data_IF_568926618546
#
_entry.id   IF_568926618546
#
_cell.length_a   1.000
_cell.length_b   1.000
_cell.length_c   1.000
_cell.angle_alpha   90.00
_cell.angle_beta   90.00
_cell.angle_gamma   90.00
#
_symmetry.space_group_name_H-M   'P 1'
#
loop_
_entity.id
_entity.type
_entity.pdbx_description
1 polymer ?
#
# COMPACT_ATOMS: atom_id res chain seq x y z
N UNK A 1 -3.29 20.95 8.51
CA UNK A 1 -3.59 20.64 7.24
C UNK A 1 -5.29 20.19 6.50
N UNK A 2 -5.97 20.00 6.09
CA UNK A 2 -7.25 20.00 6.36
C UNK A 2 -7.79 18.60 5.87
N UNK A 3 -7.90 17.82 6.94
CA UNK A 3 -8.73 16.07 7.07
C UNK A 3 -10.11 16.76 6.15
N UNK A 4 -10.50 17.38 5.51
CA UNK A 4 -12.20 17.65 5.11
C UNK A 4 -12.19 16.84 3.50
N UNK A 5 -11.35 16.27 2.86
CA UNK A 5 -11.33 15.50 2.04
C UNK A 5 -11.61 14.48 2.45
N UNK A 6 -10.78 13.21 2.99
CA UNK A 6 -11.05 12.28 3.68
C UNK A 6 -12.01 12.35 4.88
N UNK A 7 -12.72 13.74 5.82
CA UNK A 7 -13.67 13.41 6.27
C UNK A 7 -15.10 13.19 5.56
N UNK A 8 -14.62 13.65 4.40
CA UNK A 8 -16.27 13.90 3.20
C UNK A 8 -16.51 12.31 2.85
N UNK A 9 -15.46 11.79 2.65
CA UNK A 9 -15.18 10.22 2.63
C UNK A 9 -16.19 9.25 3.91
N UNK A 10 -16.48 10.44 5.05
CA UNK A 10 -17.04 9.40 6.19
C UNK A 10 -16.03 8.30 7.08
N UNK A 11 -14.34 8.70 6.88
CA UNK A 11 -13.11 8.12 7.40
C UNK A 11 -12.66 9.85 7.91
N UNK A 12 -12.17 9.03 9.35
CA UNK A 12 -11.02 9.75 10.09
C UNK A 12 -9.84 9.37 9.66
N UNK A 13 -9.26 10.70 9.36
CA UNK A 13 -7.64 10.77 9.44
C UNK A 13 -6.68 11.06 10.40
N UNK A 14 -6.00 9.53 10.80
CA UNK A 14 -5.69 9.58 11.39
C UNK A 14 -3.72 10.07 11.18
N UNK A 15 -3.52 10.98 11.43
CA UNK A 15 -1.61 11.19 11.62
C UNK A 15 -1.07 10.17 12.36
N UNK A 16 0.03 9.83 12.18
CA UNK A 16 1.07 8.84 12.46
C UNK A 16 2.15 8.72 12.18
N UNK A 17 3.08 8.35 13.34
CA UNK A 17 4.46 8.51 12.62
C UNK A 17 4.81 6.79 12.90
N UNK A 18 5.54 6.28 11.51
CA UNK A 18 5.82 4.63 11.73
C UNK A 18 7.49 4.86 12.51
N UNK A 19 8.25 4.26 13.34
CA UNK A 19 8.93 4.04 13.64
C UNK A 19 10.32 4.27 13.23
N UNK A 20 11.45 5.01 13.42
CA UNK A 20 12.50 5.24 13.15
C UNK A 20 13.60 4.23 13.31
N UNK A 21 13.90 3.74 11.71
CA UNK A 21 15.02 2.88 11.43
C UNK A 21 16.31 2.74 11.88
N UNK A 22 16.69 1.66 13.09
CA UNK A 22 17.87 2.00 13.36
C UNK A 22 18.86 1.82 11.79
N UNK A 23 19.89 2.93 11.97
CA UNK A 23 21.29 2.89 10.87
C UNK A 23 21.60 1.56 10.15
N UNK A 24 21.48 0.47 11.09
CA UNK A 24 21.93 -0.45 11.00
C UNK A 24 21.53 -1.62 9.56
N UNK A 25 20.56 -1.59 8.68
CA UNK A 25 20.34 -2.35 8.11
C UNK A 25 20.02 -1.65 6.79
N UNK A 26 20.81 -0.73 6.47
CA UNK A 26 20.25 0.18 5.32
C UNK A 26 20.54 -0.07 4.26
N UNK A 27 19.12 -1.32 3.26
CA UNK A 27 19.33 -1.50 2.07
C UNK A 27 19.55 -0.51 1.18
N UNK A 28 20.87 -0.64 0.20
CA UNK A 28 20.95 0.37 -0.50
C UNK A 28 19.92 0.54 -1.66
N UNK A 29 19.40 1.33 -1.58
CA UNK A 29 18.04 2.25 -2.58
C UNK A 29 18.78 2.44 -3.26
N UNK A 30 18.82 2.38 -4.46
CA UNK A 30 18.86 3.48 -5.82
C UNK A 30 18.13 4.51 -5.86
N UNK A 31 18.57 5.45 -6.31
CA UNK A 31 17.76 6.89 -6.93
C UNK A 31 17.02 6.71 -7.77
N UNK A 32 15.70 7.35 -7.96
CA UNK A 32 15.05 7.19 -9.04
C UNK A 32 15.02 8.47 -9.26
N UNK A 33 15.11 8.66 -11.01
CA UNK A 33 14.95 10.00 -11.73
C UNK A 33 13.92 9.62 -12.87
N UNK A 34 13.00 10.78 -12.76
CA UNK A 34 12.42 10.74 -13.81
C UNK A 34 12.53 11.78 -14.90
N UNK A 35 12.14 10.89 -15.84
CA UNK A 35 12.78 11.63 -17.46
C UNK A 35 11.69 12.42 -17.88
N UNK A 36 12.37 14.02 -17.21
CA UNK A 36 11.77 15.27 -16.79
C UNK A 36 10.91 15.54 -17.90
N UNK A 37 11.39 16.00 -19.46
CA UNK A 37 11.29 15.70 -20.81
C UNK A 37 9.65 15.24 -21.29
N UNK A 38 9.41 13.99 -20.64
CA UNK A 38 8.05 13.28 -20.99
C UNK A 38 7.11 13.28 -19.87
N UNK A 39 5.96 13.22 -20.05
CA UNK A 39 4.86 13.46 -18.83
C UNK A 39 4.87 11.67 -18.09
N UNK A 40 4.10 11.82 -16.74
CA UNK A 40 3.98 10.68 -16.16
C UNK A 40 3.37 9.60 -16.70
N UNK A 41 2.77 9.37 -17.94
CA UNK A 41 1.86 8.57 -18.24
C UNK A 41 2.57 8.33 -19.35
N UNK A 42 3.56 8.80 -20.22
CA UNK A 42 4.32 8.41 -21.09
C UNK A 42 4.85 6.98 -20.76
N UNK A 43 4.63 5.90 -22.02
CA UNK A 43 5.00 4.75 -21.83
C UNK A 43 6.89 4.63 -21.19
N UNK A 44 7.58 5.21 -21.54
CA UNK A 44 9.14 5.00 -21.27
C UNK A 44 9.01 5.38 -19.44
N UNK A 45 8.28 6.43 -19.43
CA UNK A 45 8.33 6.92 -17.38
C UNK A 45 7.72 5.89 -17.24
N UNK A 46 6.69 5.24 -17.63
CA UNK A 46 5.30 4.07 -17.26
C UNK A 46 6.48 2.62 -16.53
N UNK A 47 7.46 2.60 -17.63
CA UNK A 47 8.27 1.51 -18.13
C UNK A 47 9.19 1.64 -16.60
N UNK A 48 9.90 2.64 -16.54
CA UNK A 48 11.02 2.92 -15.70
C UNK A 48 10.65 3.00 -14.01
N UNK A 49 9.72 3.32 -13.81
CA UNK A 49 8.72 3.35 -12.62
C UNK A 49 8.43 1.81 -11.95
N UNK A 50 7.70 1.21 -13.25
CA UNK A 50 7.27 -0.70 -12.81
C UNK A 50 8.75 -1.29 -12.59
N UNK A 51 10.14 -0.58 -13.01
CA UNK A 51 11.39 -1.36 -13.22
C UNK A 51 11.63 -1.19 -11.66
N UNK A 52 11.87 -0.04 -11.39
CA UNK A 52 12.37 0.62 -10.25
C UNK A 52 11.39 0.07 -9.54
N UNK A 53 9.85 -0.03 -9.34
CA UNK A 53 9.62 -0.76 -7.95
C UNK A 53 9.44 -2.39 -7.83
N UNK A 54 9.54 -3.28 -9.27
CA UNK A 54 9.89 -4.01 -9.43
C UNK A 54 11.06 -4.83 -8.80
N UNK A 55 12.45 -3.85 -9.15
CA UNK A 55 14.13 -4.50 -8.32
C UNK A 55 14.32 -3.90 -7.54
N UNK A 56 13.02 -3.53 -6.68
CA UNK A 56 12.46 -3.13 -5.16
C UNK A 56 12.53 -4.26 -4.54
N UNK A 57 11.23 -5.28 -5.41
CA UNK A 57 10.76 -6.09 -4.90
C UNK A 57 11.17 -7.44 -5.14
N UNK A 58 11.78 -7.60 -6.11
CA UNK A 58 12.63 -8.78 -6.50
C UNK A 58 12.59 -10.06 -5.51
N UNK A 59 12.80 -10.01 -4.57
CA UNK A 59 13.31 -11.30 -3.83
C UNK A 59 11.67 -11.66 -3.13
N UNK A 60 10.75 -11.12 -3.07
CA UNK A 60 9.09 -11.39 -3.52
C UNK A 60 8.72 -12.14 -4.02
N UNK A 61 9.38 -13.15 -4.39
CA UNK A 61 8.80 -14.29 -5.76
C UNK A 61 6.77 -14.08 -6.04
N UNK A 62 6.17 -14.19 -4.78
CA UNK A 62 5.16 -14.77 -5.20
C UNK A 62 4.18 -13.30 -5.37
N UNK A 63 4.91 -12.31 -5.44
CA UNK A 63 4.49 -10.96 -6.11
C UNK A 63 4.87 -10.37 -7.30
N UNK A 64 4.24 -9.60 -8.17
CA UNK A 64 4.19 -8.86 -9.18
C UNK A 64 3.65 -7.57 -9.02
N UNK A 65 4.89 -6.58 -9.82
CA UNK A 65 4.02 -5.40 -10.38
C UNK A 65 3.57 -5.01 -11.33
N UNK A 66 2.46 -4.39 -11.09
CA UNK A 66 1.62 -3.82 -12.38
C UNK A 66 1.49 -2.74 -12.52
N UNK A 67 0.97 -2.22 -13.70
CA UNK A 67 0.32 -1.13 -13.87
C UNK A 67 -0.98 -1.38 -14.01
N UNK A 68 -1.75 -2.25 -14.55
CA UNK A 68 -2.99 -2.42 -14.55
C UNK A 68 -3.56 -3.39 -13.69
N UNK A 69 -4.81 -3.53 -13.25
CA UNK A 69 -5.75 -4.96 -12.98
C UNK A 69 -6.65 -5.09 -13.50
N UNK A 70 -7.04 -6.03 -13.92
CA UNK A 70 -8.65 -6.68 -14.74
C UNK A 70 -9.79 -5.63 -14.32
N UNK A 71 -10.19 -4.96 -13.11
CA UNK A 71 -11.18 -4.00 -13.04
C UNK A 71 -10.38 -2.94 -12.56
N UNK A 72 -11.43 -2.08 -12.46
CA UNK A 72 -11.09 -0.80 -11.62
C UNK A 72 -11.42 -0.81 -10.09
N UNK A 73 -10.90 0.02 -9.11
CA UNK A 73 -11.09 -0.22 -7.58
C UNK A 73 -11.92 0.55 -7.67
N UNK A 74 -13.13 -0.03 -6.99
CA UNK A 74 -14.49 0.31 -6.61
C UNK A 74 -14.75 -0.21 -5.67
N UNK A 75 -15.44 0.77 -4.46
CA UNK A 75 -16.50 0.37 -3.61
C UNK A 75 -17.51 1.18 -3.02
N UNK A 76 -18.36 0.65 -2.43
CA UNK A 76 -19.35 1.12 -2.24
C UNK A 76 -19.44 2.03 -0.52
N UNK A 77 -19.33 2.69 -0.40
CA UNK A 77 -19.81 3.24 1.19
C UNK A 77 -21.28 2.86 1.65
N UNK A 78 -21.67 2.14 1.92
CA UNK A 78 -23.15 1.80 2.63
C UNK A 78 -23.14 3.13 3.36
N UNK A 79 -23.05 3.89 4.21
CA UNK A 79 -23.45 4.70 5.05
C UNK A 79 -23.32 5.73 4.28
N UNK A 80 -22.62 6.62 3.53
CA UNK A 80 -22.62 7.51 2.99
C UNK A 80 -23.26 8.00 1.60
N UNK A 81 -23.46 6.32 1.20
CA UNK A 81 -24.41 6.70 -0.48
C UNK A 81 -23.21 6.72 -1.47
N UNK A 82 -21.60 7.02 -1.08
CA UNK A 82 -20.97 7.38 -1.75
C UNK A 82 -20.60 5.56 -3.22
N UNK A 83 -20.12 6.05 -3.85
CA UNK A 83 -19.01 5.26 -4.90
C UNK A 83 -17.44 5.92 -4.91
N UNK A 84 -16.68 5.05 -4.59
CA UNK A 84 -15.30 5.16 -4.97
C UNK A 84 -14.74 4.15 -6.10
N UNK A 85 -14.40 5.40 -6.71
CA UNK A 85 -13.97 4.46 -8.64
C UNK A 85 -12.56 4.98 -8.54
N UNK A 86 -11.73 4.23 -8.84
CA UNK A 86 -10.33 5.18 -8.66
C UNK A 86 -9.14 3.94 -9.29
N UNK A 87 -8.22 3.86 -9.98
CA UNK A 87 -7.49 3.61 -10.30
C UNK A 87 -5.83 4.09 -10.28
N UNK A 88 -4.93 3.35 -9.20
CA UNK A 88 -3.92 3.87 -8.83
C UNK A 88 -2.53 3.29 -10.24
N UNK A 89 -1.46 4.16 -10.15
CA UNK A 89 -0.61 4.16 -11.34
C UNK A 89 0.20 2.99 -11.40
N UNK A 90 0.69 2.30 -9.78
CA UNK A 90 1.07 0.78 -9.82
C UNK A 90 0.24 -0.21 -8.63
N UNK A 91 0.42 -0.99 -9.29
CA UNK A 91 -0.39 -2.23 -7.94
C UNK A 91 0.64 -2.95 -7.57
N UNK A 92 1.02 -3.62 -6.68
CA UNK A 92 2.13 -5.11 -5.76
C UNK A 92 0.67 -5.95 -5.33
N UNK A 93 0.72 -7.08 -6.49
CA UNK A 93 -0.76 -7.98 -6.20
C UNK A 93 -0.03 -9.40 -6.33
N UNK A 94 -0.31 -10.90 -5.54
CA UNK A 94 -0.10 -11.73 -5.64
C UNK A 94 0.43 -12.84 -6.67
N UNK A 95 1.48 -12.68 -7.83
CA UNK A 95 1.24 -14.16 -8.79
C UNK A 95 0.04 -15.01 -9.23
N UNK A 96 -0.16 -15.44 -8.66
CA UNK A 96 -1.09 -16.49 -8.37
C UNK A 96 -2.25 -15.93 -8.70
N UNK A 97 -2.88 -15.05 -8.84
CA UNK A 97 -3.99 -14.41 -8.78
C UNK A 97 -4.09 -14.02 -10.49
N UNK A 98 -3.13 -14.13 -11.30
CA UNK A 98 -3.45 -14.22 -13.22
C UNK A 98 -4.40 -13.32 -13.20
N UNK A 99 -5.34 -13.05 -14.06
CA UNK A 99 -6.37 -12.64 -14.54
C UNK A 99 -7.90 -12.57 -13.45
N UNK A 100 -7.59 -13.51 -12.07
CA UNK A 100 -9.10 -13.64 -11.32
C UNK A 100 -7.98 -12.51 -10.31
N UNK A 101 -7.79 -11.25 -10.43
CA UNK A 101 -7.47 -10.38 -9.46
C UNK A 101 -8.87 -10.21 -8.31
N UNK A 102 -9.18 -10.30 -7.15
CA UNK A 102 -9.67 -9.54 -6.68
C UNK A 102 -9.53 -8.70 -5.87
N UNK A 103 -10.49 -7.55 -5.43
CA UNK A 103 -10.12 -5.92 -5.06
C UNK A 103 -9.52 -6.61 -3.31
N UNK A 104 -9.71 -7.76 -2.91
CA UNK A 104 -8.54 -7.52 -1.64
C UNK A 104 -6.89 -8.43 -1.80
N UNK A 105 -7.19 -8.38 -3.08
CA UNK A 105 -5.65 -9.16 -3.61
C UNK A 105 -4.47 -8.58 -3.87
N UNK A 106 -5.12 -6.93 -3.92
CA UNK A 106 -3.95 -5.83 -4.07
C UNK A 106 -3.01 -6.09 -2.25
N UNK A 107 -1.54 -5.55 -2.49
CA UNK A 107 -1.31 -5.80 -1.35
C UNK A 107 -0.34 -4.67 -1.01
N UNK A 108 -0.03 -3.55 -1.81
CA UNK A 108 0.45 -2.11 -2.17
C UNK A 108 -0.36 -1.50 -3.17
N UNK A 109 -0.63 -0.46 -3.13
CA UNK A 109 -1.11 0.43 -4.19
C UNK A 109 -0.28 1.74 -4.45
N UNK A 110 0.52 2.30 -5.63
CA UNK A 110 1.09 3.72 -5.28
C UNK A 110 0.52 4.77 -6.51
N UNK A 111 0.44 5.58 -5.87
CA UNK A 111 -0.13 6.83 -6.56
C UNK A 111 1.21 7.65 -6.90
N UNK A 112 1.66 7.57 -7.77
CA UNK A 112 3.03 8.70 -8.11
C UNK A 112 2.62 10.29 -9.18
N UNK A 113 3.60 10.73 -8.89
CA UNK A 113 3.98 12.24 -9.25
C UNK A 113 4.95 12.81 -9.74
N UNK A 114 5.10 13.56 -10.45
CA UNK A 114 6.29 14.61 -10.95
C UNK A 114 6.82 15.45 -10.40
N UNK A 115 5.41 15.55 -9.78
CA UNK A 115 5.53 17.01 -8.82
C UNK A 115 7.06 17.13 -7.83
N UNK A 116 7.41 17.46 -7.54
CA UNK A 116 8.11 17.74 -6.54
C UNK A 116 7.26 17.55 -4.94
N UNK A 117 6.84 18.17 -4.82
CA UNK A 117 5.71 18.12 -3.05
C UNK A 117 4.17 17.63 -3.72
N UNK A 118 3.87 16.54 -2.53
CA UNK A 118 2.49 15.44 -3.03
C UNK A 118 1.26 16.65 -2.97
N UNK A 119 0.23 16.42 -3.94
CA UNK A 119 -0.65 17.66 -3.36
C UNK A 119 -1.73 16.64 -2.53
N UNK A 120 -2.95 17.63 -1.58
CA UNK A 120 -3.51 17.17 -1.15
C UNK A 120 -4.90 16.49 -2.02
N UNK A 121 -4.57 16.75 -3.82
CA UNK A 121 -5.42 15.39 -4.45
C UNK A 121 -5.06 14.41 -4.49
N UNK A 122 -3.25 14.17 -4.41
CA UNK A 122 -2.45 13.10 -4.53
C UNK A 122 -3.12 12.23 -3.30
N UNK A 123 -2.92 12.50 -1.74
CA UNK A 123 -3.29 12.07 -0.87
C UNK A 123 -5.07 11.32 -0.76
N UNK A 124 -5.69 12.49 -1.07
CA UNK A 124 -7.36 11.86 -1.01
C UNK A 124 -7.44 10.64 -2.00
N UNK A 125 -7.07 10.75 -2.68
CA UNK A 125 -7.05 9.54 -4.28
C UNK A 125 -6.07 8.10 -4.09
N UNK A 126 -5.06 8.82 -2.86
CA UNK A 126 -4.31 7.44 -2.25
C UNK A 126 -5.18 6.50 -1.35
N UNK A 127 -5.77 7.58 -0.58
CA UNK A 127 -7.03 6.98 0.45
C UNK A 127 -7.91 6.12 0.08
N UNK A 128 -8.82 6.95 -1.05
CA UNK A 128 -9.95 6.23 -1.67
C UNK A 128 -9.56 5.04 -2.35
N UNK A 129 -8.47 5.12 -2.89
CA UNK A 129 -8.01 3.89 -3.66
C UNK A 129 -7.72 2.76 -3.02
N UNK A 130 -7.08 3.11 -1.84
CA UNK A 130 -6.65 1.71 -0.82
C UNK A 130 -7.94 1.43 0.06
N UNK A 131 -8.62 2.03 0.20
CA UNK A 131 -10.35 1.93 0.96
C UNK A 131 -10.98 1.16 -0.44
N UNK A 132 -10.67 1.12 -1.55
CA UNK A 132 -11.66 0.87 -2.46
C UNK A 132 -10.95 -0.49 -2.56
N UNK A 133 -9.50 -0.93 -2.87
CA UNK A 133 -9.08 -1.88 -2.46
C UNK A 133 -8.79 -2.84 -1.59
N UNK A 134 -9.49 -2.28 -0.15
CA UNK A 134 -9.50 -2.81 0.90
C UNK A 134 -10.89 -3.71 0.96
N UNK A 135 -11.96 -2.85 0.62
CA UNK A 135 -13.62 -3.19 0.47
C UNK A 135 -14.32 -3.86 1.92
N UNK A 136 -13.46 -3.21 2.79
CA UNK A 136 -14.04 -2.95 4.26
C UNK A 136 -15.05 -4.60 4.48
N UNK A 137 -13.64 -5.66 5.26
CA UNK A 137 -14.53 -6.52 5.92
C UNK A 137 -15.09 -7.57 4.73
N UNK A 138 -14.90 -8.46 4.40
CA UNK A 138 -15.44 -9.71 4.66
C UNK A 138 -14.54 -10.64 5.44
N UNK A 139 -15.67 -10.78 6.48
CA UNK A 139 -15.44 -11.24 7.54
C UNK A 139 -14.29 -12.59 7.63
N UNK A 140 -14.17 -13.88 6.15
CA UNK A 140 -14.03 -14.80 6.13
C UNK A 140 -12.30 -14.81 5.64
N UNK A 141 -11.18 -14.04 5.29
CA UNK A 141 -10.18 -13.74 5.08
C UNK A 141 -8.82 -13.16 5.77
N UNK A 142 -8.40 -13.98 6.46
CA UNK A 142 -7.35 -13.31 7.09
C UNK A 142 -6.23 -12.88 6.18
N UNK A 143 -6.45 -11.97 5.70
CA UNK A 143 -5.18 -11.06 4.50
C UNK A 143 -5.06 -9.56 5.29
N UNK A 144 -4.01 -9.16 5.39
CA UNK A 144 -3.77 -8.10 5.46
C UNK A 144 -4.10 -6.99 5.00
N UNK A 145 -4.30 -6.07 5.43
CA UNK A 145 -4.98 -4.65 4.42
C UNK A 145 -4.22 -4.04 3.68
N UNK A 146 -3.98 -3.67 2.66
CA UNK A 146 -3.51 -2.98 1.73
C UNK A 146 -2.82 -2.03 2.17
N UNK A 147 -1.39 -1.53 1.43
CA UNK A 147 -0.61 -0.16 1.69
C UNK A 147 -0.86 0.49 0.74
N UNK A 148 -1.49 1.75 1.13
CA UNK A 148 -1.44 2.81 0.27
C UNK A 148 -0.13 3.68 -0.04
N UNK A 149 0.51 3.89 -1.23
CA UNK A 149 1.95 5.20 -0.90
C UNK A 149 2.27 5.73 -1.99
N UNK A 150 1.82 7.03 -1.24
CA UNK A 150 1.61 8.42 -2.24
C UNK A 150 3.34 8.99 -2.33
N UNK A 151 4.12 8.96 -3.63
CA UNK A 151 5.19 9.47 -3.50
C UNK A 151 5.75 9.88 -5.13
N UNK A 152 6.54 11.25 -5.14
CA UNK A 152 7.25 11.21 -5.98
C UNK A 152 8.62 10.58 -6.31
N UNK A 153 8.92 9.16 -5.89
CA UNK A 153 9.44 8.40 -5.82
C UNK A 153 11.43 8.97 -5.38
N UNK A 154 11.43 10.13 -4.85
CA UNK A 154 12.46 10.92 -4.34
C UNK A 154 12.35 10.57 -3.49
N UNK A 155 12.07 12.30 -2.48
CA UNK A 155 12.17 12.94 -1.25
C UNK A 155 10.59 12.84 -0.69
N UNK A 156 9.27 12.97 -1.08
CA UNK A 156 8.02 12.57 -0.67
C UNK A 156 7.54 11.50 -0.74
N UNK A 157 7.08 10.89 0.75
CA UNK A 157 6.82 9.62 0.82
C UNK A 157 5.76 9.85 1.95
N UNK A 158 4.60 9.24 1.58
CA UNK A 158 3.40 9.11 2.45
C UNK A 158 2.59 7.74 2.39
N UNK A 159 2.91 7.11 3.63
CA UNK A 159 2.40 5.32 3.68
C UNK A 159 1.09 5.31 4.12
N UNK A 160 -0.21 5.18 3.66
CA UNK A 160 -1.43 4.56 4.24
C UNK A 160 -1.91 3.42 4.47
N UNK A 161 -2.37 3.03 5.66
CA UNK A 161 -3.22 1.84 6.12
C UNK A 161 -4.28 1.82 6.89
N UNK A 162 -5.48 1.01 7.01
CA UNK A 162 -6.27 1.04 7.53
C UNK A 162 -6.15 0.42 8.77
N UNK A 163 -6.03 1.31 9.77
CA UNK A 163 -6.00 1.37 11.79
C UNK A 163 -7.08 -0.24 12.19
N UNK A 164 -6.56 -0.17 13.62
CA UNK A 164 -7.46 -1.29 14.04
C UNK A 164 -8.68 -0.88 14.66
N UNK A 165 -9.24 0.41 14.54
CA UNK A 165 -10.64 0.94 14.24
C UNK A 165 -11.01 1.00 13.16
N UNK A 166 -10.69 0.73 12.08
CA UNK A 166 -11.08 1.02 10.80
C UNK A 166 -11.10 2.33 10.49
N UNK A 167 -10.01 2.96 10.96
CA UNK A 167 -10.07 4.43 10.73
C UNK A 167 -8.96 4.57 9.98
N UNK A 168 -8.08 5.72 8.85
CA UNK A 168 -7.23 5.54 7.86
C UNK A 168 -6.18 6.33 8.42
N UNK A 169 -5.17 5.34 9.25
CA UNK A 169 -4.06 5.73 9.28
C UNK A 169 -2.92 6.51 8.23
N UNK A 170 -2.65 7.49 8.19
CA UNK A 170 -1.19 8.21 7.16
C UNK A 170 -0.02 8.45 8.32
N UNK A 171 1.07 7.97 7.14
CA UNK A 171 2.26 8.65 8.12
C UNK A 171 3.28 9.17 6.82
N UNK A 172 3.63 10.65 7.41
CA UNK A 172 4.46 11.51 6.56
C UNK A 172 5.98 12.05 7.45
N UNK A 173 6.06 11.05 8.40
CA UNK A 173 6.87 11.19 9.34
C UNK A 173 7.38 9.97 10.02
N UNK A 174 8.65 9.80 10.93
CA UNK A 174 9.06 8.74 11.27
C UNK A 174 8.68 8.95 13.28
N UNK A 175 9.45 8.21 14.20
CA UNK A 175 8.77 8.62 15.60
C UNK A 175 9.66 9.58 15.84
N UNK A 176 10.77 10.01 14.95
CA UNK A 176 11.78 11.36 15.70
C UNK A 176 10.85 12.09 15.37
N UNK A 177 10.01 12.54 14.79
CA UNK A 177 8.85 13.28 13.74
C UNK A 177 10.20 14.07 12.52
N UNK A 178 11.25 13.31 11.92
CA UNK A 178 12.09 13.49 10.44
C UNK A 178 10.43 12.85 9.56
N UNK A 179 10.77 13.71 8.22
CA UNK A 179 10.46 13.57 7.23
C UNK A 179 10.72 11.83 6.74
N UNK A 180 9.52 11.15 5.96
CA UNK A 180 10.25 10.10 6.12
C UNK A 180 11.19 9.69 4.98
N UNK A 181 12.33 9.39 5.39
CA UNK A 181 13.35 9.24 3.92
C UNK A 181 12.56 8.24 3.31
N UNK A 182 12.88 7.85 1.97
CA UNK A 182 13.15 6.68 0.94
C UNK A 182 13.59 5.51 1.50
N UNK A 183 14.24 5.47 1.93
CA UNK A 183 14.72 3.95 2.80
C UNK A 183 13.78 3.56 3.78
N UNK A 184 13.24 4.79 4.71
CA UNK A 184 12.30 4.76 5.41
C UNK A 184 11.07 3.82 5.11
N UNK A 185 10.87 4.87 4.06
CA UNK A 185 9.37 3.93 3.46
C UNK A 185 9.59 2.77 2.69
N UNK A 186 10.69 2.60 1.95
CA UNK A 186 11.31 1.31 1.40
C UNK A 186 11.10 -0.25 2.41
N UNK A 187 12.15 -0.10 3.46
CA UNK A 187 11.76 -0.38 4.23
C UNK A 187 10.43 -1.09 4.77
N UNK A 188 9.64 -0.36 5.15
CA UNK A 188 8.12 -0.10 5.40
C UNK A 188 7.57 -0.98 4.29
N UNK A 189 7.55 -0.85 3.48
CA UNK A 189 6.98 -0.99 2.13
C UNK A 189 7.72 -2.91 1.85
N UNK A 190 8.81 -2.92 1.83
CA UNK A 190 9.26 -4.50 1.54
C UNK A 190 9.49 -5.50 2.90
N UNK A 191 8.70 -4.57 4.38
CA UNK A 191 8.07 -5.27 5.15
C UNK A 191 6.92 -6.03 5.39
N UNK A 192 6.36 -5.68 4.70
CA UNK A 192 4.71 -5.15 4.45
C UNK A 192 4.25 -6.21 3.28
N UNK A 193 5.55 -6.39 1.87
CA UNK A 193 5.32 -7.38 1.22
C UNK A 193 6.19 -8.50 1.52
N UNK A 194 7.43 -8.90 2.17
CA UNK A 194 7.50 -9.98 2.75
C UNK A 194 6.96 -10.79 3.72
N UNK A 195 5.90 -10.28 4.43
CA UNK A 195 4.82 -10.59 5.48
C UNK A 195 4.05 -11.44 4.23
N UNK A 196 3.37 -10.78 3.33
CA UNK A 196 2.62 -11.06 2.36
C UNK A 196 3.02 -12.53 1.40
N UNK A 197 4.30 -11.97 1.15
CA UNK A 197 4.72 -13.43 0.49
C UNK A 197 4.59 -14.57 1.47
N UNK A 198 5.43 -14.59 2.51
CA UNK A 198 5.40 -15.86 3.30
C UNK A 198 3.84 -16.25 3.59
N UNK A 199 2.38 -15.50 3.48
CA UNK A 199 1.89 -16.31 3.63
C UNK A 199 1.51 -16.57 2.42
N UNK A 200 1.00 -16.19 0.94
CA UNK A 200 1.47 -17.18 0.11
C UNK A 200 2.42 -18.15 0.21
N UNK A 201 3.60 -17.78 0.33
CA UNK A 201 4.32 -19.36 0.27
C UNK A 201 3.85 -20.40 1.35
N UNK A 202 3.41 -20.15 2.79
CA UNK A 202 2.86 -21.16 3.07
C UNK A 202 1.39 -22.03 2.51
N UNK A 203 0.79 -21.30 2.11
CA UNK A 203 -0.68 -21.76 1.46
C UNK A 203 -0.26 -23.03 0.47
N UNK A 204 0.66 -22.39 -0.42
CA UNK A 204 1.19 -23.18 -1.45
C UNK A 204 1.83 -24.22 -1.28
N UNK A 205 3.05 -24.18 -0.36
CA UNK A 205 3.83 -25.49 0.13
C UNK A 205 2.60 -26.37 0.96
N UNK A 206 1.78 -26.01 1.88
CA UNK A 206 1.09 -27.02 3.01
C UNK A 206 -0.44 -27.55 2.36
N UNK A 207 -1.02 -27.28 1.21
CA UNK A 207 -2.03 -27.60 1.05
C UNK A 207 -2.98 -27.57 2.11
N UNK A 208 -2.55 -26.42 3.19
CA UNK A 208 -3.90 -26.13 4.59
C UNK A 208 -4.85 -25.42 3.78
N UNK A 209 -5.96 -25.99 3.71
CA UNK A 209 -7.19 -24.73 3.50
C UNK A 209 -7.68 -23.87 4.77
N UNK A 210 -6.36 -24.58 5.62
CA UNK A 210 -7.27 -23.29 6.89
C UNK A 210 -5.83 -22.97 7.59
N UNK A 211 -5.77 -21.74 8.18
CA UNK A 211 -4.62 -21.23 8.87
C UNK A 211 -4.78 -21.38 9.59
N UNK A 212 -3.78 -21.62 10.79
CA UNK A 212 -4.08 -22.31 12.26
C UNK A 212 -3.56 -20.86 12.59
N UNK A 213 -3.77 -19.71 12.89
CA UNK A 213 -4.01 -18.69 13.22
C UNK A 213 -2.55 -18.32 14.16
N UNK A 214 -2.37 -19.45 15.48
CA UNK A 214 -1.58 -19.54 16.10
C UNK A 214 0.06 -19.58 15.49
N UNK A 215 0.12 -19.70 14.05
CA UNK A 215 1.16 -20.16 13.25
C UNK A 215 1.23 -19.08 12.03
N UNK A 216 -0.07 -18.47 12.33
CA UNK A 216 0.17 -17.11 10.99
C UNK A 216 1.70 -16.15 11.22
N UNK A 217 2.69 -15.54 10.73
CA UNK A 217 3.59 -15.15 10.75
C UNK A 217 3.13 -13.77 11.94
N UNK A 218 3.81 -13.10 13.01
CA UNK A 218 3.10 -12.43 13.62
C UNK A 218 3.12 -10.81 12.69
N UNK A 219 1.97 -10.37 12.74
CA UNK A 219 1.83 -8.94 11.96
C UNK A 219 2.08 -8.41 11.64
N UNK A 220 2.67 -7.24 10.37
CA UNK A 220 3.92 -6.39 10.70
C UNK A 220 3.42 -5.44 11.79
N UNK A 221 4.00 -5.01 12.89
CA UNK A 221 3.07 -4.64 13.60
C UNK A 221 2.83 -2.69 13.24
N UNK A 222 3.21 -2.69 12.43
CA UNK A 222 3.47 -1.31 11.65
C UNK A 222 2.11 -0.54 11.32
N UNK A 223 1.52 -1.85 9.92
CA UNK A 223 0.55 -1.49 9.38
C UNK A 223 -0.78 -2.00 9.98
N UNK A 224 -1.24 -2.51 11.37
CA UNK A 224 -2.14 -2.97 11.50
C UNK A 224 -1.92 -4.49 11.94
N UNK A 225 -2.38 -5.46 12.33
CA UNK A 225 -2.07 -6.56 12.58
C UNK A 225 -3.14 -7.39 12.06
N UNK A 226 -3.69 -8.69 12.38
CA UNK A 226 -4.73 -9.65 11.98
C UNK A 226 -6.47 -8.77 12.20
N UNK A 227 -6.15 -8.45 13.07
CA UNK A 227 -7.14 -8.00 13.78
C UNK A 227 -7.18 -5.87 13.82
N UNK A 228 -7.13 -5.78 12.70
CA UNK A 228 -7.44 -3.82 12.95
C UNK A 228 -8.50 -3.65 12.27
N UNK A 229 -9.66 -4.23 12.79
CA UNK A 229 -11.35 -3.86 12.68
C UNK A 229 -12.15 -4.55 13.07
N UNK A 230 -11.75 -5.14 14.33
CA UNK A 230 -13.21 -5.77 15.06
C UNK A 230 -14.39 -4.43 15.77
N UNK A 231 -15.01 -3.71 14.79
CA UNK A 231 -16.13 -3.10 15.52
C UNK A 231 -17.22 -3.29 15.44
N UNK A 232 -17.24 -4.59 16.51
CA UNK A 232 -19.00 -4.37 16.93
C UNK A 232 -19.67 -3.02 17.23
#
# INVERSE_FOLDING_TARGET
MSTATVFELGYRLELNGVPAIEASATLSIPDFEWIEKLDKWDPINIQKYQQYVAGMLRDFLKLAVKTTVPYDLDARLSKCHRELKGASDLYVIPRACGDFLGRNDVVVLMELTQSENLSQRDVARTAGCMLAANTIFNKLTCRPTPVGVATNLRDEWLLFWVGPRGQICMASVDSNNEKLSRETAWHYIRKHCAYVNSIYESRFTKRETVIDESKSPTPHPVFGGINAGFLT
#
